data_IF_237502175141
#
_entry.id   IF_237502175141
#
_cell.length_a   1.000
_cell.length_b   1.000
_cell.length_c   1.000
_cell.angle_alpha   90.00
_cell.angle_beta   90.00
_cell.angle_gamma   90.00
#
_symmetry.space_group_name_H-M   'P 1'
#
loop_
_entity.id
_entity.type
_entity.pdbx_description
1 polymer ?
#
# COMPACT_ATOMS: atom_id res chain seq x y z
N UNK A 1 -24.20 -3.42 6.91
CA UNK A 1 -23.55 -2.35 7.37
C UNK A 1 -22.52 -1.25 6.77
N UNK A 2 -22.75 -0.26 6.33
CA UNK A 2 -21.47 0.65 5.58
C UNK A 2 -20.09 0.18 6.40
N UNK A 3 -19.35 0.28 5.71
CA UNK A 3 -17.58 0.33 6.08
C UNK A 3 -17.55 1.70 6.95
N UNK A 4 -16.58 1.67 7.43
CA UNK A 4 -16.39 2.95 7.85
C UNK A 4 -15.33 3.98 7.21
N UNK A 5 -15.48 5.09 6.97
CA UNK A 5 -14.28 5.81 5.77
C UNK A 5 -13.02 5.69 5.99
N UNK A 6 -12.57 5.23 7.29
CA UNK A 6 -11.06 4.38 7.46
C UNK A 6 -10.73 3.36 7.19
N UNK A 7 -11.64 2.05 6.83
CA UNK A 7 -11.78 0.69 7.18
C UNK A 7 -11.72 1.41 4.80
N UNK A 8 -12.54 1.88 4.51
CA UNK A 8 -12.76 2.34 3.26
C UNK A 8 -11.83 2.45 2.63
N UNK A 9 -10.79 3.61 3.21
CA UNK A 9 -9.63 4.52 2.92
C UNK A 9 -8.67 3.46 2.93
N UNK A 10 -8.23 2.50 4.09
CA UNK A 10 -7.21 1.64 4.49
C UNK A 10 -7.33 0.52 3.20
N UNK A 11 -8.84 -0.19 3.05
CA UNK A 11 -8.67 -0.77 1.84
C UNK A 11 -8.34 -0.71 0.12
N UNK A 12 -8.94 0.69 -0.11
CA UNK A 12 -8.88 1.07 -1.31
C UNK A 12 -6.97 1.50 -1.52
N UNK A 13 -6.47 1.90 -0.64
CA UNK A 13 -5.01 2.09 -0.53
C UNK A 13 -3.89 0.61 -0.67
N UNK A 14 -4.50 -0.39 0.32
CA UNK A 14 -3.93 -1.93 -0.04
C UNK A 14 -4.05 -1.93 -1.10
N UNK A 15 -5.25 -2.04 -1.96
CA UNK A 15 -5.54 -2.78 -3.18
C UNK A 15 -4.59 -2.08 -4.03
N UNK A 16 -4.83 -0.73 -4.20
CA UNK A 16 -3.90 0.36 -5.03
C UNK A 16 -2.36 -0.27 -4.92
N UNK A 17 -1.41 0.07 -3.71
CA UNK A 17 -0.70 -0.82 -3.33
C UNK A 17 -0.26 -1.83 -3.86
N UNK A 18 -1.07 -3.01 -3.69
CA UNK A 18 -0.42 -4.66 -4.41
C UNK A 18 -0.27 -4.48 -5.60
N UNK A 19 -1.59 -3.84 -6.22
CA UNK A 19 -1.91 -4.26 -7.92
C UNK A 19 -0.53 -2.96 -8.30
N UNK A 20 -0.09 -2.07 -7.93
CA UNK A 20 0.93 -0.91 -8.77
C UNK A 20 2.38 -1.70 -7.97
N UNK A 21 2.31 -1.54 -6.84
CA UNK A 21 4.35 -2.35 -6.39
C UNK A 21 4.27 -3.47 -6.88
N UNK A 22 3.26 -4.23 -6.96
CA UNK A 22 3.53 -5.73 -8.13
C UNK A 22 3.76 -5.62 -9.52
N UNK A 23 2.91 -4.55 -10.33
CA UNK A 23 3.00 -4.28 -11.08
C UNK A 23 4.79 -3.53 -11.70
N UNK A 24 5.00 -2.80 -10.55
CA UNK A 24 6.44 -2.31 -10.67
C UNK A 24 7.65 -3.16 -10.66
N UNK A 25 7.44 -4.31 -9.72
CA UNK A 25 8.37 -5.14 -9.26
C UNK A 25 8.46 -6.09 -10.67
N UNK A 26 7.63 -6.57 -11.17
CA UNK A 26 7.52 -7.23 -12.35
C UNK A 26 8.37 -6.47 -13.63
N UNK A 27 7.78 -5.43 -13.95
CA UNK A 27 8.77 -4.21 -14.96
C UNK A 27 10.29 -4.31 -14.50
N UNK A 28 10.43 -3.99 -12.82
CA UNK A 28 11.99 -3.80 -12.82
C UNK A 28 12.88 -5.04 -12.79
N UNK A 29 12.18 -6.22 -12.67
CA UNK A 29 13.01 -7.30 -13.22
C UNK A 29 13.18 -7.44 -15.02
N UNK A 30 12.21 -6.90 -15.39
CA UNK A 30 12.05 -7.13 -16.89
C UNK A 30 13.12 -6.18 -17.36
N UNK A 31 13.19 -4.79 -16.60
CA UNK A 31 14.28 -3.74 -17.10
C UNK A 31 15.46 -3.38 -16.58
N UNK A 32 15.89 -3.53 -15.29
CA UNK A 32 16.65 -3.91 -14.57
C UNK A 32 16.82 -4.50 -13.73
N UNK A 33 17.88 -5.53 -13.72
CA UNK A 33 18.39 -6.63 -12.70
C UNK A 33 19.54 -6.00 -11.79
N UNK A 34 20.09 -5.06 -11.73
CA UNK A 34 21.54 -4.38 -11.11
C UNK A 34 20.07 -3.34 -9.93
N UNK A 35 19.54 -2.97 -10.43
CA UNK A 35 18.99 -1.94 -9.69
C UNK A 35 17.73 -1.92 -9.54
N UNK A 36 17.38 -2.18 -8.19
CA UNK A 36 15.84 -2.52 -6.91
C UNK A 36 15.22 -1.23 -7.08
N UNK A 37 14.86 -0.42 -8.57
CA UNK A 37 14.01 0.93 -8.11
C UNK A 37 12.56 1.06 -7.26
N UNK A 38 12.09 -0.42 -7.91
CA UNK A 38 10.40 -0.64 -7.35
C UNK A 38 10.71 -1.31 -5.96
N UNK A 39 11.73 -1.29 -5.52
CA UNK A 39 12.06 -1.65 -4.18
C UNK A 39 12.06 0.14 -2.96
N UNK A 40 12.08 0.77 -3.79
CA UNK A 40 12.33 2.11 -3.05
C UNK A 40 11.14 2.65 -3.52
N UNK A 41 10.22 2.22 -4.38
CA UNK A 41 9.06 2.60 -4.59
C UNK A 41 8.18 2.35 -3.60
N UNK A 42 8.15 1.13 -3.48
CA UNK A 42 7.90 -0.30 -2.08
C UNK A 42 7.72 0.38 -0.79
N UNK A 43 9.11 0.69 -0.34
CA UNK A 43 9.25 1.51 0.66
C UNK A 43 8.26 2.38 0.61
N UNK A 44 8.59 3.38 0.28
CA UNK A 44 8.27 4.71 0.08
C UNK A 44 6.30 4.81 0.45
N UNK A 45 5.63 3.91 -0.88
CA UNK A 45 4.57 3.96 -0.66
C UNK A 45 3.62 3.18 0.50
N UNK A 46 4.55 2.19 1.10
CA UNK A 46 4.33 1.37 2.46
C UNK A 46 4.17 2.20 3.67
N UNK A 47 5.22 2.64 3.78
CA UNK A 47 5.17 3.66 4.40
C UNK A 47 3.46 4.39 4.99
N UNK A 48 2.57 4.69 3.73
CA UNK A 48 1.55 5.35 3.56
C UNK A 48 0.48 4.41 3.85
N UNK A 49 0.87 3.31 3.33
CA UNK A 49 -0.01 1.81 3.62
C UNK A 49 -0.41 1.79 4.99
N UNK A 50 0.51 1.62 5.80
CA UNK A 50 0.92 1.14 7.36
C UNK A 50 0.23 2.64 7.81
N UNK A 51 0.21 3.76 7.49
CA UNK A 51 -0.38 4.87 8.35
C UNK A 51 -1.53 4.90 8.17
N UNK A 52 -2.34 4.60 6.92
CA UNK A 52 -4.23 3.80 6.88
C UNK A 52 -4.28 3.31 7.93
N UNK A 53 -3.36 1.89 7.67
CA UNK A 53 -3.59 0.50 8.92
C UNK A 53 -3.52 1.33 10.19
N UNK A 54 -2.68 1.55 10.23
CA UNK A 54 -2.75 2.11 12.28
C UNK A 54 -3.64 3.17 12.68
N UNK A 55 -4.24 4.24 11.57
CA UNK A 55 -4.92 5.24 11.80
C UNK A 55 -6.26 4.47 12.12
N UNK A 56 -6.47 3.31 10.86
CA UNK A 56 -7.80 2.60 10.84
C UNK A 56 -7.81 1.88 12.31
N UNK A 57 -7.06 0.90 13.22
CA UNK A 57 -6.59 0.00 13.87
C UNK A 57 -6.96 0.89 15.13
N UNK A 58 -6.44 2.21 15.26
CA UNK A 58 -6.35 2.64 16.33
C UNK A 58 -7.77 4.05 16.94
N UNK A 59 -8.45 4.20 15.55
CA UNK A 59 -9.56 5.21 15.56
C UNK A 59 -10.92 4.60 14.76
N UNK A 60 -10.92 3.34 14.01
CA UNK A 60 -12.06 2.81 13.44
C UNK A 60 -12.42 1.83 14.10
N UNK A 61 -11.80 1.16 15.32
CA UNK A 61 -12.03 0.08 15.94
C UNK A 61 -12.79 0.37 16.86
N UNK A 62 -12.83 1.88 17.74
CA UNK A 62 -13.64 2.54 18.96
C UNK A 62 -14.99 2.94 18.83
N UNK A 63 -15.30 2.50 17.71
CA UNK A 63 -17.16 2.53 17.78
C UNK A 63 -18.09 1.40 17.19
#
# INVERSE_FOLDING_TARGET
MARSGLELSFFIHAVVYAIVVGGLILLNLQTSSTVSWAGIVAWGWGTGLAAHAVVWLWFGRRR
#
